data_IF_429014014265
#
_entry.id   IF_429014014265
#
_cell.length_a   1.000
_cell.length_b   1.000
_cell.length_c   1.000
_cell.angle_alpha   90.00
_cell.angle_beta   90.00
_cell.angle_gamma   90.00
#
_symmetry.space_group_name_H-M   'P 1'
#
loop_
_entity.id
_entity.type
_entity.pdbx_description
1 polymer ?
#
# COMPACT_ATOMS: atom_id res chain seq x y z
N UNK A 1 -6.15 -11.50 15.41
CA UNK A 1 -5.22 -10.33 15.30
C UNK A 1 -4.97 -9.92 17.37
N UNK A 2 -4.01 -10.29 18.30
CA UNK A 2 -4.28 -10.55 18.94
C UNK A 2 -3.62 -9.60 19.62
N UNK A 3 -3.66 -8.31 20.50
CA UNK A 3 -3.23 -7.80 21.53
C UNK A 3 -2.25 -6.81 21.56
N UNK A 4 -2.26 -5.63 20.10
CA UNK A 4 -1.66 -5.06 19.60
C UNK A 4 -2.32 -3.37 20.02
N UNK A 5 -3.91 -3.85 20.35
CA UNK A 5 -4.23 -2.37 20.04
C UNK A 5 -4.61 -1.70 19.29
N UNK A 6 -3.93 -2.05 17.85
CA UNK A 6 -3.99 -1.60 16.64
C UNK A 6 -5.63 -2.17 16.02
N UNK A 7 -6.18 -1.17 15.16
CA UNK A 7 -7.44 -1.47 14.69
C UNK A 7 -6.91 -1.83 13.34
N UNK A 8 -7.66 -2.85 12.77
CA UNK A 8 -7.84 -3.05 11.45
C UNK A 8 -8.40 -1.89 10.62
N UNK A 9 -7.60 -1.27 10.10
CA UNK A 9 -8.25 -0.53 8.82
C UNK A 9 -8.16 -0.52 7.48
N UNK A 10 -9.21 -0.84 6.59
CA UNK A 10 -8.90 -0.79 5.17
C UNK A 10 -7.84 -0.20 4.54
N UNK A 11 -6.75 0.13 3.97
CA UNK A 11 -6.13 0.98 3.30
C UNK A 11 -6.79 1.16 2.14
N UNK A 12 -7.79 2.76 2.54
CA UNK A 12 -9.04 2.98 1.14
C UNK A 12 -8.61 4.64 1.37
N UNK A 13 -9.00 5.49 0.58
CA UNK A 13 -9.60 6.73 0.49
C UNK A 13 -10.55 6.85 0.72
N UNK A 14 -10.64 8.35 1.19
CA UNK A 14 -12.10 8.06 2.37
C UNK A 14 -13.39 8.32 1.72
N UNK A 15 -12.95 8.75 0.20
CA UNK A 15 -14.22 8.59 -0.73
C UNK A 15 -14.42 7.24 -1.64
N UNK A 16 -13.34 6.26 -1.06
CA UNK A 16 -13.61 5.37 -2.02
C UNK A 16 -13.50 5.40 -3.72
N UNK A 17 -13.15 6.47 -3.81
CA UNK A 17 -12.43 6.28 -5.47
C UNK A 17 -10.48 6.11 -5.51
N UNK A 18 -10.01 5.83 -4.41
CA UNK A 18 -8.54 5.84 -4.59
C UNK A 18 -8.27 4.41 -3.67
N UNK A 19 -7.44 3.73 -4.19
CA UNK A 19 -6.73 2.51 -3.53
C UNK A 19 -5.25 2.31 -3.70
N UNK A 20 -5.02 0.95 -3.33
CA UNK A 20 -3.31 0.72 -3.78
C UNK A 20 -2.91 0.80 -5.56
N UNK A 21 -2.13 1.05 -5.68
CA UNK A 21 -1.74 0.74 -7.21
C UNK A 21 -0.37 0.27 -7.07
N UNK A 22 -0.03 -0.69 -8.35
CA UNK A 22 0.90 -1.20 -8.74
C UNK A 22 2.29 -0.72 -8.40
N UNK A 23 2.76 0.88 -8.85
CA UNK A 23 3.28 1.91 -8.13
C UNK A 23 3.74 1.89 -7.13
N UNK A 24 2.81 1.66 -5.86
CA UNK A 24 3.01 2.09 -4.52
C UNK A 24 4.24 1.20 -4.19
N UNK A 25 4.70 -0.18 -4.12
CA UNK A 25 5.13 -1.02 -4.27
C UNK A 25 6.64 -0.77 -5.13
N UNK A 26 7.80 -0.33 -4.23
CA UNK A 26 9.01 -0.07 -4.50
C UNK A 26 9.84 -1.23 -5.47
N UNK A 27 9.75 -2.38 -4.61
CA UNK A 27 10.39 -2.88 -5.68
C UNK A 27 10.05 -4.00 -7.02
N UNK A 28 8.61 -3.63 -7.32
CA UNK A 28 7.92 -3.56 -8.39
C UNK A 28 8.61 -3.07 -10.16
N UNK A 29 9.02 -3.75 -10.80
CA UNK A 29 9.02 -3.29 -11.79
C UNK A 29 7.82 -4.07 -13.09
N UNK A 30 7.67 -2.71 -13.77
CA UNK A 30 6.58 -3.50 -15.02
C UNK A 30 7.17 -3.66 -16.55
N UNK A 31 7.40 -4.14 -17.08
CA UNK A 31 7.49 -5.00 -18.03
C UNK A 31 6.02 -4.94 -19.04
N UNK A 32 6.07 -4.78 -20.14
CA UNK A 32 5.67 -5.23 -21.43
C UNK A 32 4.75 -6.64 -21.25
N UNK A 33 5.49 -7.32 -21.07
CA UNK A 33 5.24 -8.91 -20.53
C UNK A 33 4.71 -9.21 -19.52
N UNK A 34 4.72 -8.43 -18.26
CA UNK A 34 4.44 -8.79 -17.25
C UNK A 34 4.88 -7.98 -15.84
N UNK A 35 5.04 -8.57 -14.26
CA UNK A 35 5.65 -8.07 -13.13
C UNK A 35 6.80 -8.28 -13.32
N UNK A 36 7.34 -7.75 -12.38
CA UNK A 36 8.79 -8.49 -11.64
C UNK A 36 9.05 -7.61 -10.56
N UNK A 37 8.95 -8.72 -9.19
CA UNK A 37 9.06 -8.12 -8.14
C UNK A 37 10.78 -8.28 -7.44
N UNK A 38 11.55 -7.44 -7.64
CA UNK A 38 12.96 -7.69 -7.12
C UNK A 38 13.41 -8.18 -6.15
N UNK A 39 12.18 -7.95 -4.68
CA UNK A 39 12.70 -8.81 -3.77
C UNK A 39 10.86 -8.61 -2.70
N UNK A 40 11.07 -9.94 -2.45
CA UNK A 40 9.53 -10.21 -1.47
C UNK A 40 10.23 -10.75 -0.02
N UNK A 41 9.49 -10.37 0.85
CA UNK A 41 8.53 -9.21 0.44
C UNK A 41 9.14 -8.11 0.54
N UNK A 42 8.14 -7.22 -0.37
CA UNK A 42 8.25 -5.78 -1.12
C UNK A 42 7.64 -4.76 0.10
N UNK A 43 8.62 -3.41 -0.01
CA UNK A 43 8.22 -2.42 0.66
C UNK A 43 6.98 -1.84 0.22
N UNK A 44 6.12 -1.13 0.52
CA UNK A 44 4.54 -0.38 0.19
C UNK A 44 5.10 0.84 0.66
N UNK A 45 4.74 1.50 -0.50
CA UNK A 45 4.89 3.32 0.11
C UNK A 45 3.52 3.92 0.05
N UNK A 46 3.25 3.97 1.42
CA UNK A 46 1.71 4.77 1.43
C UNK A 46 1.77 6.39 1.27
N UNK A 47 0.66 6.28 0.45
CA UNK A 47 0.33 8.29 0.07
C UNK A 47 -0.15 8.37 0.74
N UNK A 48 0.11 9.82 1.08
CA UNK A 48 -1.37 10.81 2.22
C UNK A 48 -2.35 10.96 2.00
N UNK A 49 -2.78 10.23 0.55
CA UNK A 49 -4.65 10.22 0.49
C UNK A 49 -5.19 9.12 0.88
N UNK A 50 -4.52 8.34 1.17
CA UNK A 50 -4.29 6.58 1.64
C UNK A 50 -4.16 6.94 3.27
N UNK A 51 -3.39 7.32 4.17
CA UNK A 51 -3.20 7.47 5.15
C UNK A 51 -4.30 8.02 6.14
N UNK A 52 -4.67 7.05 6.90
CA UNK A 52 -5.48 7.58 8.02
C UNK A 52 -4.60 7.88 9.63
N UNK A 53 -3.61 7.81 9.57
CA UNK A 53 -2.28 8.11 10.84
C UNK A 53 -2.79 9.58 11.05
N UNK A 54 -3.14 10.41 10.04
CA UNK A 54 -3.67 11.85 9.99
C UNK A 54 -1.94 12.41 10.30
N UNK A 55 -1.67 12.36 10.62
CA UNK A 55 0.08 12.55 10.22
C UNK A 55 1.06 11.57 9.62
N UNK A 56 1.97 12.11 9.08
CA UNK A 56 2.95 11.55 8.10
C UNK A 56 2.61 10.66 7.41
#
# INVERSE_FOLDING_TARGET
>A
MAFSGLRLESIRSYDGGVGLKLGDFVEVRIHKDGIEFTKVPSMLTIRKSLSKARHQ
#
